data_IF_601347475768
#
_entry.id   IF_601347475768
#
_cell.length_a   1.000
_cell.length_b   1.000
_cell.length_c   1.000
_cell.angle_alpha   90.00
_cell.angle_beta   90.00
_cell.angle_gamma   90.00
#
_symmetry.space_group_name_H-M   'P 1'
#
loop_
_entity.id
_entity.type
_entity.pdbx_description
1 polymer ?
#
# COMPACT_ATOMS: atom_id res chain seq x y z
N UNK A 1 -50.19 38.10 0.68
CA UNK A 1 -49.08 37.09 1.37
C UNK A 1 -48.38 36.32 -0.13
N UNK A 2 -47.89 37.10 -0.71
CA UNK A 2 -47.36 36.10 -1.96
C UNK A 2 -45.97 34.82 -1.45
N UNK A 3 -45.90 33.61 -1.61
CA UNK A 3 -44.99 32.97 -0.83
C UNK A 3 -44.12 32.58 -2.11
N UNK A 4 -42.86 33.19 -2.48
CA UNK A 4 -42.14 32.70 -3.50
C UNK A 4 -41.63 31.57 -3.19
N UNK A 5 -41.77 30.76 -3.99
CA UNK A 5 -41.19 29.14 -3.63
C UNK A 5 -39.55 29.23 -4.33
N UNK A 6 -38.78 29.29 -3.79
CA UNK A 6 -37.49 29.57 -4.59
C UNK A 6 -36.97 28.07 -5.38
N UNK A 7 -36.72 28.14 -6.54
CA UNK A 7 -36.51 27.23 -7.22
C UNK A 7 -35.39 26.25 -6.97
N UNK A 8 -34.61 25.48 -6.15
CA UNK A 8 -33.68 24.61 -5.94
C UNK A 8 -33.18 24.23 -7.31
N UNK A 9 -31.92 24.95 -7.54
CA UNK A 9 -30.95 24.99 -9.05
C UNK A 9 -29.93 23.91 -8.45
N UNK A 10 -30.15 22.40 -9.37
CA UNK A 10 -29.63 21.49 -9.13
C UNK A 10 -28.37 21.57 -9.94
N UNK A 11 -27.28 21.60 -9.17
CA UNK A 11 -25.64 21.64 -9.92
C UNK A 11 -25.43 20.30 -10.31
N UNK A 12 -24.81 20.17 -11.49
CA UNK A 12 -24.34 19.31 -12.34
C UNK A 12 -23.23 18.64 -11.55
N UNK A 13 -23.24 17.21 -10.73
CA UNK A 13 -21.83 17.21 -10.38
C UNK A 13 -20.81 16.69 -10.97
N UNK A 14 -19.84 17.92 -10.96
CA UNK A 14 -18.43 17.73 -11.62
C UNK A 14 -17.74 16.31 -11.47
N UNK A 15 -17.24 15.89 -13.05
CA UNK A 15 -17.07 14.55 -13.12
C UNK A 15 -15.45 14.36 -12.36
N UNK A 16 -15.22 13.85 -11.63
CA UNK A 16 -13.85 13.81 -10.69
C UNK A 16 -13.12 13.01 -11.78
N UNK A 17 -11.73 13.83 -11.80
CA UNK A 17 -10.22 13.10 -12.74
C UNK A 17 -9.87 11.62 -11.87
N UNK A 18 -10.01 10.51 -13.33
CA UNK A 18 -9.23 9.48 -13.01
C UNK A 18 -7.94 9.46 -11.73
N UNK A 19 -7.55 8.97 -10.88
CA UNK A 19 -6.54 8.69 -10.13
C UNK A 19 -5.35 8.26 -10.85
N UNK A 20 -4.36 8.83 -10.72
CA UNK A 20 -2.85 8.40 -11.78
C UNK A 20 -2.87 6.78 -11.38
N UNK A 21 -2.28 6.50 -12.41
CA UNK A 21 -1.55 4.57 -12.06
C UNK A 21 -0.60 5.21 -11.25
N UNK A 22 -0.83 4.01 -10.09
CA UNK A 22 0.62 3.91 -9.38
C UNK A 22 1.04 2.25 -9.17
N UNK A 23 2.36 2.46 -8.94
CA UNK A 23 2.76 0.66 -8.61
C UNK A 23 3.89 0.87 -7.67
N UNK A 24 3.95 -0.06 -7.09
CA UNK A 24 4.36 -0.71 -5.94
C UNK A 24 5.88 -1.81 -6.25
N UNK A 25 6.55 -1.71 -6.11
CA UNK A 25 7.75 -2.81 -5.85
C UNK A 25 8.96 -2.64 -5.26
N UNK A 26 8.72 -3.26 -4.85
CA UNK A 26 10.46 -3.43 -3.07
C UNK A 26 10.01 -2.23 -2.41
N UNK A 27 9.37 -1.98 -2.01
CA UNK A 27 8.80 -0.77 -0.74
C UNK A 27 9.14 0.60 -1.88
N UNK A 28 9.90 0.97 -2.88
CA UNK A 28 9.52 1.75 -3.90
C UNK A 28 7.68 1.82 -4.54
N UNK A 29 7.69 3.77 -4.23
CA UNK A 29 6.33 3.60 -5.43
C UNK A 29 6.20 4.48 -6.30
N UNK A 30 6.16 4.34 -7.48
CA UNK A 30 6.11 4.50 -8.91
C UNK A 30 4.91 5.24 -9.42
N UNK A 31 4.76 6.21 -9.82
CA UNK A 31 3.78 7.04 -10.89
C UNK A 31 3.89 6.75 -12.39
N UNK A 32 2.95 6.31 -13.08
CA UNK A 32 2.66 6.53 -14.52
C UNK A 32 2.76 7.92 -15.20
N UNK A 33 4.34 8.14 -16.19
CA UNK A 33 4.54 9.34 -16.12
C UNK A 33 4.22 9.50 -17.91
N UNK A 34 4.28 8.68 -18.56
CA UNK A 34 4.09 8.65 -20.08
C UNK A 34 3.67 7.10 -20.76
N UNK A 35 2.64 6.79 -20.83
CA UNK A 35 2.03 5.74 -21.68
C UNK A 35 2.57 5.95 -23.30
N UNK A 36 3.90 5.34 -23.70
CA UNK A 36 4.43 5.53 -25.05
C UNK A 36 3.15 4.72 -26.15
N UNK A 37 3.07 5.33 -27.25
CA UNK A 37 2.42 4.63 -28.33
C UNK A 37 2.76 3.25 -29.01
N UNK A 38 3.52 2.71 -28.24
CA UNK A 38 3.90 1.13 -27.70
C UNK A 38 3.16 -0.07 -26.75
N UNK A 39 3.87 -0.71 -26.10
CA UNK A 39 3.23 -1.82 -25.37
C UNK A 39 4.35 -1.29 -23.76
N UNK A 40 4.66 -0.21 -23.87
CA UNK A 40 6.13 -0.31 -23.09
C UNK A 40 5.74 1.11 -22.43
N UNK A 41 5.11 0.77 -20.32
CA UNK A 41 4.81 2.43 -19.95
C UNK A 41 6.33 2.41 -18.95
N UNK A 42 6.30 3.59 -19.17
CA UNK A 42 7.42 4.39 -17.92
C UNK A 42 6.78 4.91 -16.88
N UNK A 43 7.74 4.50 -15.41
CA UNK A 43 7.34 4.96 -14.42
C UNK A 43 8.18 5.88 -13.56
N UNK A 44 7.88 6.82 -12.84
CA UNK A 44 8.99 7.75 -12.15
C UNK A 44 8.78 7.45 -10.56
N UNK A 45 9.81 7.68 -10.00
CA UNK A 45 9.44 7.44 -8.45
C UNK A 45 8.72 8.47 -8.03
N UNK A 46 7.46 8.71 -7.08
CA UNK A 46 6.59 9.13 -6.48
C UNK A 46 7.44 10.13 -5.77
N UNK A 47 8.43 10.05 -5.16
CA UNK A 47 9.09 10.89 -4.52
C UNK A 47 10.64 11.74 -4.81
N UNK A 48 9.77 11.40 -6.20
CA UNK A 48 10.61 12.44 -6.89
C UNK A 48 10.75 14.17 -6.40
N UNK A 49 9.49 14.74 -5.79
CA UNK A 49 9.41 16.15 -5.14
C UNK A 49 9.95 16.38 -3.96
N UNK A 50 10.04 15.19 -3.34
CA UNK A 50 10.00 15.42 -2.13
C UNK A 50 11.88 15.19 -1.61
N UNK A 51 12.38 14.23 -2.19
CA UNK A 51 13.58 13.99 -1.92
C UNK A 51 14.48 14.11 -3.19
N UNK A 52 13.92 14.57 -4.36
CA UNK A 52 15.05 14.90 -5.93
C UNK A 52 14.96 13.38 -6.49
N UNK A 53 14.41 12.72 -6.24
CA UNK A 53 14.59 10.79 -6.49
C UNK A 53 13.91 11.14 -8.29
N UNK A 54 15.36 10.72 -8.83
CA UNK A 54 15.00 10.32 -10.79
C UNK A 54 15.14 9.06 -10.87
N UNK A 55 14.71 8.12 -9.98
CA UNK A 55 14.94 6.40 -10.38
C UNK A 55 13.39 6.59 -11.39
N UNK A 56 13.84 5.73 -12.08
CA UNK A 56 12.84 5.41 -13.21
C UNK A 56 12.48 4.12 -13.65
N UNK A 57 11.71 3.61 -13.90
CA UNK A 57 11.26 2.41 -14.15
C UNK A 57 10.21 1.77 -15.70
N UNK A 58 10.56 0.69 -15.94
CA UNK A 58 9.62 0.60 -17.09
C UNK A 58 8.92 -1.11 -17.12
N UNK A 59 7.75 -1.13 -17.56
CA UNK A 59 7.22 -2.22 -17.57
C UNK A 59 6.84 -2.25 -19.50
N UNK A 60 7.05 -3.31 -20.05
CA UNK A 60 7.14 -3.87 -21.08
C UNK A 60 6.18 -4.72 -21.55
N UNK A 61 5.11 -4.35 -22.40
CA UNK A 61 4.07 -5.12 -22.56
C UNK A 61 2.60 -5.01 -22.01
N UNK A 62 2.22 -5.73 -22.31
CA UNK A 62 0.74 -6.10 -21.33
C UNK A 62 1.29 -6.77 -20.14
N UNK A 63 2.51 -6.39 -19.24
CA UNK A 63 2.97 -7.35 -18.49
C UNK A 63 2.61 -6.85 -16.86
N UNK A 64 2.30 -7.85 -16.41
CA UNK A 64 1.99 -7.28 -14.88
C UNK A 64 2.99 -6.59 -13.83
N UNK A 65 2.86 -6.02 -13.23
CA UNK A 65 3.36 -5.45 -11.94
C UNK A 65 4.74 -5.90 -11.32
N UNK A 66 4.57 -7.16 -11.15
CA UNK A 66 5.68 -8.35 -11.28
C UNK A 66 6.92 -8.06 -12.19
N UNK A 67 6.69 -7.61 -13.42
CA UNK A 67 7.96 -7.40 -14.60
C UNK A 67 8.52 -5.90 -14.58
N UNK A 68 8.06 -5.11 -13.67
CA UNK A 68 8.87 -4.00 -13.55
C UNK A 68 10.19 -4.26 -13.51
N UNK A 69 10.82 -3.38 -14.53
CA UNK A 69 12.33 -3.45 -14.73
C UNK A 69 12.81 -1.84 -14.64
N UNK A 70 13.15 -1.43 -13.49
CA UNK A 70 14.26 -0.48 -12.90
C UNK A 70 15.37 -0.18 -13.73
N UNK A 71 15.36 1.13 -14.33
CA UNK A 71 16.40 1.42 -15.17
C UNK A 71 17.19 2.30 -14.23
N UNK A 72 16.71 3.44 -13.54
CA UNK A 72 17.81 4.08 -12.88
C UNK A 72 17.22 3.46 -11.11
N UNK A 73 18.49 3.36 -10.42
CA UNK A 73 18.32 3.39 -9.33
C UNK A 73 17.36 4.44 -8.17
N UNK A 74 17.12 4.06 -7.03
CA UNK A 74 16.87 5.10 -5.77
C UNK A 74 17.90 5.95 -5.19
N UNK A 75 17.86 6.94 -4.48
CA UNK A 75 18.13 7.96 -3.84
C UNK A 75 18.17 8.07 -2.62
N UNK A 76 16.97 6.47 -2.02
CA UNK A 76 16.04 7.12 -0.86
C UNK A 76 16.16 5.70 -0.53
N UNK A 77 16.16 5.43 1.15
CA UNK A 77 15.60 4.11 1.70
C UNK A 77 13.95 3.80 0.96
N UNK A 78 13.85 2.30 1.44
CA UNK A 78 12.50 1.83 0.36
C UNK A 78 11.41 1.97 1.67
N UNK A 79 10.26 2.23 1.77
CA UNK A 79 9.12 2.44 2.57
C UNK A 79 8.75 1.04 3.36
N UNK A 80 9.16 0.31 4.05
CA UNK A 80 8.30 -1.19 4.18
C UNK A 80 6.97 -0.90 4.55
N UNK A 81 6.14 0.31 5.04
CA UNK A 81 5.04 0.62 5.45
C UNK A 81 3.73 0.44 4.65
N UNK A 82 4.69 1.20 2.82
CA UNK A 82 3.34 1.20 1.88
C UNK A 82 2.88 -0.41 1.12
N UNK A 83 3.91 -0.83 1.23
CA UNK A 83 3.47 -2.65 1.02
C UNK A 83 1.83 -2.85 1.93
N UNK A 84 2.13 -2.87 3.09
CA UNK A 84 0.96 -3.47 4.57
C UNK A 84 -0.32 -2.14 4.53
N UNK A 85 0.32 -0.71 4.03
CA UNK A 85 -1.11 -0.07 3.98
C UNK A 85 -1.94 -0.23 2.58
N UNK A 86 -1.26 -0.80 1.13
CA UNK A 86 -2.07 -0.91 0.04
C UNK A 86 -2.91 -2.43 0.50
N UNK A 87 -2.31 -3.18 1.14
CA UNK A 87 -2.59 -4.77 1.27
C UNK A 87 -4.43 -4.37 2.45
N UNK A 88 -4.10 -3.60 3.50
CA UNK A 88 -4.54 -3.08 4.38
C UNK A 88 -5.86 -2.58 3.55
N UNK A 89 -5.72 -1.29 2.59
CA UNK A 89 -6.74 -0.32 1.84
C UNK A 89 -7.41 -1.74 1.13
N UNK A 90 -6.67 -2.93 0.02
CA UNK A 90 -7.45 -3.58 -0.20
C UNK A 90 -8.67 -4.28 0.43
N UNK A 91 -7.91 -4.96 1.53
CA UNK A 91 -8.85 -5.77 2.14
C UNK A 91 -9.69 -5.02 2.82
N UNK A 92 -9.72 -3.79 3.00
CA UNK A 92 -11.17 -2.90 3.86
C UNK A 92 -12.06 -2.73 2.57
N UNK A 93 -11.37 -2.29 1.73
CA UNK A 93 -12.26 -1.98 0.15
C UNK A 93 -13.10 -3.22 0.04
N UNK A 94 -12.76 -4.41 0.18
CA UNK A 94 -13.55 -5.91 -0.15
C UNK A 94 -14.18 -6.08 0.63
N UNK A 95 -13.89 -5.98 1.90
CA UNK A 95 -14.74 -5.95 3.62
C UNK A 95 -16.20 -5.25 3.08
N UNK A 96 -15.72 -3.81 2.64
CA UNK A 96 -17.03 -3.30 2.89
C UNK A 96 -18.18 -3.27 1.53
N UNK A 97 -17.49 -4.05 0.79
CA UNK A 97 -18.31 -4.40 -0.57
C UNK A 97 -19.45 -5.72 -0.19
N UNK A 98 -18.50 -6.21 0.62
CA UNK A 98 -19.31 -7.88 0.68
C UNK A 98 -20.09 -7.88 1.99
N UNK A 99 -19.78 -6.65 3.06
CA UNK A 99 -20.52 -6.96 3.93
C UNK A 99 -21.21 -5.28 4.55
N UNK A 100 -22.35 -5.83 3.54
CA UNK A 100 -23.13 -4.67 3.41
C UNK A 100 -24.35 -4.04 4.56
N UNK A 101 -24.27 -4.92 5.79
CA UNK A 101 -24.97 -4.88 6.48
C UNK A 101 -24.02 -4.86 7.86
N UNK A 102 -23.05 -4.15 8.03
CA UNK A 102 -22.37 -4.12 8.94
C UNK A 102 -22.21 -2.51 9.39
N UNK A 103 -21.87 -2.53 10.45
CA UNK A 103 -21.08 -0.86 10.81
C UNK A 103 -19.62 -0.90 10.52
N UNK A 104 -19.27 0.19 9.47
CA UNK A 104 -17.64 0.29 9.36
C UNK A 104 -16.98 0.65 10.36
N UNK A 105 -17.17 0.08 11.47
CA UNK A 105 -16.26 0.61 12.67
C UNK A 105 -15.97 -0.84 13.11
N UNK A 106 -16.61 -2.01 12.69
CA UNK A 106 -16.74 -3.34 13.48
C UNK A 106 -15.74 -4.37 11.94
N UNK A 107 -16.50 -3.49 10.30
CA UNK A 107 -15.46 -3.96 9.38
C UNK A 107 -14.10 -3.40 10.16
N UNK A 108 -14.12 -1.89 10.03
CA UNK A 108 -12.51 -1.90 10.06
C UNK A 108 -11.93 -2.78 11.59
N UNK A 109 -12.48 -2.80 12.54
CA UNK A 109 -11.66 -3.49 13.85
C UNK A 109 -11.47 -5.06 13.61
N UNK A 110 -12.03 -5.51 12.61
CA UNK A 110 -12.10 -7.01 11.97
C UNK A 110 -11.10 -7.02 11.01
N UNK A 111 -10.66 -6.30 10.50
CA UNK A 111 -9.46 -6.24 9.28
C UNK A 111 -8.11 -5.80 10.25
N UNK A 112 -8.26 -5.09 11.28
CA UNK A 112 -6.96 -4.42 11.81
C UNK A 112 -6.69 -5.85 12.98
N UNK A 113 -7.69 -6.57 13.56
CA UNK A 113 -7.56 -8.05 14.15
C UNK A 113 -6.54 -9.03 13.49
N UNK A 114 -6.82 -8.80 11.90
CA UNK A 114 -6.95 -10.15 11.31
C UNK A 114 -5.15 -9.51 11.03
N UNK A 115 -4.88 -7.96 10.60
CA UNK A 115 -3.44 -7.87 10.33
C UNK A 115 -2.70 -7.84 11.47
N UNK A 116 -3.16 -7.87 12.47
CA UNK A 116 -2.30 -7.92 13.98
C UNK A 116 -1.43 -9.08 14.11
N UNK A 117 -2.21 -10.30 13.39
CA UNK A 117 -1.61 -11.76 13.95
C UNK A 117 -0.89 -12.35 12.92
N UNK A 118 -0.97 -11.34 11.52
CA UNK A 118 0.06 -12.14 10.78
C UNK A 118 1.02 -11.02 10.40
N UNK A 119 1.56 -10.01 11.17
CA UNK A 119 2.67 -9.51 11.16
C UNK A 119 3.89 -9.64 12.16
N UNK A 120 3.63 -10.18 13.16
CA UNK A 120 4.55 -11.45 13.65
C UNK A 120 5.43 -12.62 13.13
N UNK A 121 4.41 -12.81 11.99
CA UNK A 121 5.33 -13.92 10.87
C UNK A 121 6.24 -13.35 10.03
N UNK A 122 6.53 -12.09 9.78
CA UNK A 122 7.40 -11.40 8.94
C UNK A 122 8.57 -10.69 9.57
N UNK A 123 9.11 -11.15 11.14
CA UNK A 123 9.80 -11.13 11.76
C UNK A 123 10.81 -12.61 11.88
N UNK A 124 10.56 -13.28 11.01
CA UNK A 124 10.89 -14.86 11.35
C UNK A 124 11.85 -14.91 9.71
N UNK A 125 11.54 -14.62 8.92
CA UNK A 125 12.04 -14.73 7.18
C UNK A 125 12.68 -14.24 6.71
N UNK A 126 13.26 -13.52 7.55
CA UNK A 126 15.02 -12.28 6.80
C UNK A 126 16.12 -13.19 7.78
N UNK A 127 16.27 -14.82 8.24
CA UNK A 127 17.66 -14.74 8.42
C UNK A 127 17.21 -16.55 8.82
N UNK A 128 17.65 -16.46 6.99
CA UNK A 128 17.82 -17.81 6.61
C UNK A 128 18.70 -17.38 5.27
N UNK A 129 19.28 -16.66 5.01
CA UNK A 129 21.04 -17.37 4.34
C UNK A 129 22.10 -16.98 5.56
N UNK A 130 22.92 -17.89 5.41
CA UNK A 130 24.46 -17.70 6.45
C UNK A 130 24.28 -18.01 7.80
N UNK A 131 25.38 -18.84 8.34
CA UNK A 131 25.33 -19.62 9.35
C UNK A 131 24.77 -20.14 10.73
N UNK A 132 24.58 -21.25 10.54
CA UNK A 132 24.17 -22.15 11.85
C UNK A 132 24.84 -21.55 13.10
N UNK A 133 24.02 -20.79 13.69
CA UNK A 133 24.35 -20.36 15.22
C UNK A 133 23.07 -20.68 15.93
N UNK A 134 22.97 -22.05 16.62
CA UNK A 134 21.27 -22.30 17.47
C UNK A 134 21.54 -21.60 18.46
N UNK A 135 20.67 -20.97 18.61
CA UNK A 135 19.57 -20.09 20.05
C UNK A 135 18.99 -20.78 20.41
N UNK A 136 19.14 -21.61 21.43
CA UNK A 136 18.18 -21.52 22.20
C UNK A 136 17.20 -20.28 23.24
N UNK A 137 16.27 -20.20 22.24
CA UNK A 137 14.72 -19.29 22.97
C UNK A 137 14.51 -20.26 24.21
N UNK A 138 15.04 -20.11 25.43
CA UNK A 138 14.30 -20.64 26.75
C UNK A 138 13.14 -19.86 26.81
N UNK A 139 11.63 -20.31 27.00
CA UNK A 139 10.72 -20.04 27.48
C UNK A 139 11.50 -19.65 29.06
N UNK A 140 12.09 -18.52 29.83
CA UNK A 140 11.82 -18.50 31.07
C UNK A 140 11.23 -17.84 31.52
N UNK A 141 10.27 -18.51 32.61
CA UNK A 141 9.42 -17.59 33.37
C UNK A 141 10.06 -16.65 34.45
N UNK A 142 9.51 -15.49 33.90
CA UNK A 142 9.91 -14.24 34.79
C UNK A 142 9.31 -14.68 36.88
N UNK A 143 9.88 -15.51 37.15
CA UNK A 143 9.86 -15.16 38.66
C UNK A 143 10.70 -14.38 39.22
N UNK A 144 10.50 -13.03 39.96
CA UNK A 144 10.88 -12.12 40.84
C UNK A 144 11.26 -12.72 42.18
N UNK A 145 12.07 -12.90 43.19
CA UNK A 145 11.73 -13.54 44.09
C UNK A 145 13.33 -12.21 45.06
N UNK A 146 12.84 -11.22 45.45
CA UNK A 146 13.37 -10.57 46.49
C UNK A 146 13.46 -11.55 47.91
N UNK A 147 14.98 -11.35 48.05
CA UNK A 147 15.51 -10.89 49.70
C UNK A 147 16.88 -11.68 49.59
#
# INVERSE_FOLDING_TARGET
>A
FAVDIALATTSKPKKRKPTPQKVIHKGFVYHLRLQHHGKTRYFRCAKERYTGCTATAKIDGDASSENLKVIRPHNHPPDGTIEIKVIFETQLRKAVQSMINMNNRSIYNLIATIKCRDVSVWTEVKLQDETLETIVFGVGEFLILFS
#
